data_IF_174009486439
#
_entry.id   IF_174009486439
#
_cell.length_a   1.000
_cell.length_b   1.000
_cell.length_c   1.000
_cell.angle_alpha   90.00
_cell.angle_beta   90.00
_cell.angle_gamma   90.00
#
_symmetry.space_group_name_H-M   'P 1'
#
loop_
_entity.id
_entity.type
_entity.pdbx_description
1 polymer ?
#
# COMPACT_ATOMS: atom_id res chain seq x y z
N UNK A 1 8.07 -17.61 22.29
CA UNK A 1 8.05 -17.19 20.92
C UNK A 1 7.10 -16.08 20.25
N UNK A 2 7.94 -14.87 19.98
CA UNK A 2 7.53 -13.73 19.35
C UNK A 2 6.49 -13.71 17.90
N UNK A 3 4.73 -13.47 18.10
CA UNK A 3 3.80 -14.13 16.83
C UNK A 3 4.52 -13.22 15.82
N UNK A 4 5.43 -12.73 15.39
CA UNK A 4 6.12 -12.33 14.39
C UNK A 4 7.22 -12.75 14.12
N UNK A 5 7.93 -13.99 14.24
CA UNK A 5 9.11 -14.65 13.32
C UNK A 5 8.88 -15.53 11.94
N UNK A 6 9.05 -14.72 10.74
CA UNK A 6 9.17 -15.61 9.76
C UNK A 6 9.20 -16.80 9.59
N UNK A 7 8.37 -17.68 9.33
CA UNK A 7 8.91 -19.35 8.94
C UNK A 7 10.27 -19.24 8.28
N UNK A 8 11.19 -19.96 8.57
CA UNK A 8 12.55 -20.37 7.55
C UNK A 8 12.47 -20.51 6.22
N UNK A 9 13.16 -19.91 4.64
CA UNK A 9 12.80 -19.78 3.96
C UNK A 9 11.43 -19.43 3.10
N UNK A 10 11.23 -18.72 3.25
CA UNK A 10 9.73 -17.82 2.79
C UNK A 10 10.08 -17.11 1.50
N UNK A 11 11.42 -16.76 0.98
CA UNK A 11 11.74 -16.00 0.35
C UNK A 11 12.26 -16.63 -1.16
N UNK A 12 12.28 -17.43 -1.43
CA UNK A 12 12.84 -18.32 -2.65
C UNK A 12 11.03 -18.53 -3.20
N UNK A 13 9.89 -18.93 -2.66
CA UNK A 13 8.91 -19.22 -2.99
C UNK A 13 7.95 -17.61 -3.01
N UNK A 14 8.43 -16.37 -2.20
CA UNK A 14 7.90 -15.15 -2.82
C UNK A 14 8.64 -14.83 -3.90
N UNK A 15 9.95 -14.93 -4.05
CA UNK A 15 10.11 -14.60 -5.42
C UNK A 15 10.23 -15.29 -6.87
N UNK A 16 9.53 -16.35 -6.81
CA UNK A 16 9.26 -17.17 -7.43
C UNK A 16 7.90 -16.69 -8.01
N UNK A 17 6.38 -16.12 -6.82
CA UNK A 17 5.89 -15.84 -6.95
C UNK A 17 5.29 -14.68 -7.60
N UNK A 18 6.53 -13.91 -7.58
CA UNK A 18 6.60 -12.11 -8.13
C UNK A 18 7.08 -12.12 -9.55
N UNK A 19 8.17 -12.94 -9.30
CA UNK A 19 8.74 -13.29 -10.40
C UNK A 19 7.51 -13.64 -11.94
N UNK A 20 6.48 -14.81 -11.31
CA UNK A 20 5.69 -15.36 -12.45
C UNK A 20 4.40 -14.29 -12.89
N UNK A 21 4.00 -13.30 -11.37
CA UNK A 21 3.07 -12.53 -11.75
C UNK A 21 3.03 -11.28 -11.87
N UNK A 22 4.18 -10.67 -11.74
CA UNK A 22 4.39 -9.15 -12.45
C UNK A 22 4.41 -9.09 -14.13
N UNK A 23 3.91 -8.35 -15.02
CA UNK A 23 3.36 -8.45 -16.16
C UNK A 23 5.36 -7.89 -16.68
N UNK A 24 5.55 -8.94 -17.99
CA UNK A 24 6.48 -8.67 -18.56
C UNK A 24 6.58 -7.35 -19.35
N UNK A 25 7.63 -6.91 -19.70
CA UNK A 25 8.14 -5.18 -20.47
C UNK A 25 7.91 -6.03 -21.76
N UNK A 26 6.82 -4.68 -22.23
CA UNK A 26 7.00 -4.91 -23.63
C UNK A 26 8.55 -4.72 -24.69
N UNK A 27 9.23 -4.45 -23.82
CA UNK A 27 10.79 -4.21 -24.15
C UNK A 27 11.58 -5.11 -24.19
N UNK A 28 10.91 -6.10 -23.45
CA UNK A 28 11.27 -7.94 -23.63
C UNK A 28 12.64 -8.45 -22.36
N UNK A 29 12.72 -7.21 -21.62
CA UNK A 29 13.35 -7.72 -20.98
C UNK A 29 12.62 -7.55 -19.08
N UNK A 30 12.32 -8.24 -18.56
CA UNK A 30 12.30 -8.03 -16.83
C UNK A 30 10.52 -7.54 -16.90
N UNK A 31 10.28 -6.78 -15.84
CA UNK A 31 8.98 -6.11 -15.56
C UNK A 31 8.47 -4.85 -15.60
N UNK A 32 6.86 -4.30 -16.21
CA UNK A 32 6.73 -3.36 -16.37
C UNK A 32 5.56 -3.49 -15.35
N UNK A 33 5.65 -2.49 -14.03
CA UNK A 33 4.67 -2.22 -13.22
C UNK A 33 3.42 -1.51 -13.88
N UNK A 34 2.99 -1.04 -14.90
CA UNK A 34 1.91 -0.45 -15.79
C UNK A 34 1.54 0.52 -14.94
N UNK A 35 2.35 1.25 -14.36
CA UNK A 35 1.94 2.44 -13.04
C UNK A 35 0.22 2.31 -12.36
N UNK A 36 0.48 0.52 -11.95
CA UNK A 36 -0.37 -0.05 -11.02
C UNK A 36 0.28 -0.16 -9.79
N UNK A 37 -0.09 0.28 -8.63
CA UNK A 37 0.38 0.27 -7.30
C UNK A 37 1.04 -1.25 -6.78
N UNK A 38 0.13 -2.43 -7.10
CA UNK A 38 0.36 -3.77 -6.78
C UNK A 38 1.53 -4.16 -7.71
N UNK A 39 1.61 -3.92 -8.71
CA UNK A 39 2.92 -4.39 -10.11
C UNK A 39 4.01 -3.41 -9.52
N UNK A 40 3.95 -2.02 -8.80
CA UNK A 40 5.08 -1.37 -8.46
C UNK A 40 6.03 -1.37 -7.25
N UNK A 41 4.99 -2.16 -6.01
CA UNK A 41 5.73 -2.84 -5.16
C UNK A 41 5.98 -3.92 -5.27
N UNK A 42 5.47 -5.02 -6.10
CA UNK A 42 5.99 -6.51 -6.62
C UNK A 42 7.72 -6.10 -7.32
N UNK A 43 7.39 -4.93 -7.97
CA UNK A 43 8.80 -4.85 -8.58
C UNK A 43 9.84 -4.49 -7.84
N UNK A 44 9.33 -3.09 -6.43
CA UNK A 44 10.51 -2.83 -5.27
C UNK A 44 10.49 -4.31 -4.54
N UNK A 45 9.78 -5.04 -4.28
CA UNK A 45 10.40 -5.93 -3.44
C UNK A 45 11.12 -7.38 -4.07
N UNK A 46 11.15 -7.46 -5.74
CA UNK A 46 12.49 -7.85 -6.20
C UNK A 46 13.69 -7.61 -6.09
N UNK A 47 13.44 -5.94 -6.12
CA UNK A 47 14.86 -5.28 -6.26
C UNK A 47 14.97 -5.57 -4.47
N UNK A 48 14.47 -5.17 -3.61
CA UNK A 48 14.53 -5.24 -2.07
C UNK A 48 15.08 -6.65 -1.76
N UNK A 49 14.30 -7.72 -2.20
CA UNK A 49 15.23 -9.35 -2.28
C UNK A 49 16.42 -9.19 -3.27
N UNK A 50 17.03 -8.62 -3.86
CA UNK A 50 18.18 -8.58 -4.93
C UNK A 50 18.20 -9.72 -5.85
N UNK A 51 17.36 -9.63 -6.33
CA UNK A 51 16.41 -9.81 -7.53
C UNK A 51 16.82 -9.41 -8.63
N UNK A 52 16.47 -7.99 -8.74
CA UNK A 52 16.08 -6.70 -9.58
C UNK A 52 16.97 -5.63 -9.87
N UNK A 53 16.82 -5.13 -10.58
CA UNK A 53 17.24 -3.72 -10.61
C UNK A 53 16.32 -2.84 -10.57
N UNK A 54 16.21 -1.66 -10.41
CA UNK A 54 14.61 -0.52 -10.43
C UNK A 54 14.86 -0.31 -11.76
N UNK A 55 13.94 0.32 -12.39
CA UNK A 55 13.60 1.02 -13.23
C UNK A 55 12.87 1.86 -13.83
N UNK A 56 12.84 3.28 -14.70
CA UNK A 56 11.60 4.19 -14.35
C UNK A 56 10.51 3.43 -14.80
N UNK A 57 10.05 2.13 -15.33
CA UNK A 57 9.03 1.88 -15.36
C UNK A 57 8.63 0.49 -14.53
N UNK A 58 9.39 -0.13 -13.79
CA UNK A 58 9.99 -1.30 -13.38
C UNK A 58 10.81 -2.11 -13.09
N UNK A 59 11.28 -2.88 -12.94
CA UNK A 59 12.32 -3.90 -13.13
C UNK A 59 13.01 -5.18 -13.48
N UNK A 60 14.70 -4.69 -13.94
CA UNK A 60 15.22 -5.58 -14.76
C UNK A 60 16.05 -6.84 -13.94
N UNK A 61 15.90 -8.22 -14.25
CA UNK A 61 16.37 -9.25 -13.51
C UNK A 61 18.17 -8.90 -13.97
N UNK A 62 18.89 -9.13 -12.00
CA UNK A 62 20.26 -9.28 -12.01
C UNK A 62 21.00 -10.14 -12.76
N UNK A 63 21.80 -10.24 -13.38
CA UNK A 63 22.63 -11.15 -13.88
C UNK A 63 23.54 -12.13 -12.76
N UNK A 64 23.08 -11.45 -11.78
CA UNK A 64 23.70 -12.74 -10.36
C UNK A 64 23.15 -12.17 -8.85
N UNK A 65 21.64 -12.73 -9.40
CA UNK A 65 20.50 -12.40 -7.88
C UNK A 65 21.13 -12.92 -7.25
N UNK A 66 21.11 -12.20 -5.76
CA UNK A 66 21.53 -12.97 -4.36
C UNK A 66 20.94 -12.17 -3.75
N UNK A 67 20.67 -12.76 -2.13
CA UNK A 67 19.67 -12.50 -1.24
C UNK A 67 20.51 -11.40 -0.42
N UNK A 68 19.67 -9.99 -0.30
CA UNK A 68 20.53 -9.18 0.70
C UNK A 68 20.93 -9.88 2.07
N UNK A 69 22.19 -9.39 2.47
CA UNK A 69 21.98 -9.58 4.39
C UNK A 69 21.28 -9.62 5.19
N UNK A 70 20.61 -8.66 5.00
CA UNK A 70 19.36 -8.58 5.82
C UNK A 70 18.24 -8.30 4.94
N UNK A 71 17.07 -8.93 5.06
CA UNK A 71 15.45 -9.51 4.29
C UNK A 71 14.95 -8.02 4.59
N UNK A 72 13.78 -7.56 3.56
CA UNK A 72 13.03 -6.82 3.64
C UNK A 72 12.09 -7.17 4.45
N UNK A 73 11.42 -6.44 5.30
CA UNK A 73 10.40 -6.65 6.10
C UNK A 73 9.47 -7.97 5.77
N UNK A 74 9.17 -8.87 6.66
CA UNK A 74 8.54 -9.62 6.46
C UNK A 74 6.98 -9.06 6.54
N UNK A 75 6.08 -8.91 7.04
CA UNK A 75 5.11 -7.98 7.20
C UNK A 75 5.03 -7.15 5.87
N UNK A 76 5.89 -6.02 5.54
CA UNK A 76 5.70 -5.46 4.13
C UNK A 76 5.64 -6.55 2.89
N UNK A 77 6.59 -7.60 2.98
CA UNK A 77 6.66 -8.78 1.54
C UNK A 77 5.05 -8.98 1.88
N UNK A 78 4.41 -9.68 2.79
CA UNK A 78 3.05 -10.29 2.84
C UNK A 78 2.26 -9.58 2.14
N UNK A 79 2.23 -8.00 2.02
CA UNK A 79 1.13 -6.87 2.09
C UNK A 79 1.55 -6.95 0.00
N UNK A 80 2.53 -7.10 0.04
CA UNK A 80 2.90 -7.28 -1.36
C UNK A 80 2.19 -8.50 -2.04
N UNK A 81 2.57 -9.66 -1.61
CA UNK A 81 2.12 -10.85 -1.84
C UNK A 81 0.36 -11.20 -2.25
N UNK A 82 -0.34 -10.71 -0.86
CA UNK A 82 -1.55 -10.30 -1.39
C UNK A 82 -2.28 -9.65 -1.75
N UNK A 83 -1.75 -8.18 -2.29
CA UNK A 83 -2.29 -7.21 -3.65
C UNK A 83 -1.44 -7.62 -4.71
N UNK A 84 -0.53 -8.55 -5.20
CA UNK A 84 -0.59 -8.28 -6.22
C UNK A 84 -1.37 -10.00 -6.66
N UNK A 85 -1.59 -10.64 -5.77
CA UNK A 85 -2.28 -12.13 -5.61
C UNK A 85 -4.16 -11.61 -5.67
N UNK A 86 -4.26 -10.64 -5.33
CA UNK A 86 -5.70 -9.99 -6.02
C UNK A 86 -5.97 -9.44 -7.00
N UNK A 87 -4.64 -8.61 -7.29
CA UNK A 87 -4.81 -7.76 -8.55
C UNK A 87 -4.54 -8.31 -9.78
N UNK A 88 -4.10 -9.85 -9.56
CA UNK A 88 -4.15 -10.93 -10.75
C UNK A 88 -5.09 -11.93 -10.54
N UNK A 89 -6.54 -11.85 -9.72
CA UNK A 89 -7.51 -12.45 -9.66
C UNK A 89 -7.29 -13.88 -8.83
N UNK A 90 -6.20 -13.68 -8.16
CA UNK A 90 -5.97 -15.26 -8.08
C UNK A 90 -5.81 -15.35 -6.32
N UNK A 91 -6.30 -13.87 -5.85
CA UNK A 91 -6.73 -14.33 -4.63
C UNK A 91 -7.99 -13.35 -4.44
N UNK A 92 -9.35 -13.76 -3.39
CA UNK A 92 -10.36 -13.24 -3.42
C UNK A 92 -11.17 -13.53 -2.03
N UNK A 93 -11.38 -12.15 -1.59
CA UNK A 93 -11.74 -12.48 -0.31
C UNK A 93 -13.22 -12.31 -0.27
N UNK A 94 -13.93 -12.70 0.57
CA UNK A 94 -15.10 -13.55 0.56
C UNK A 94 -16.26 -12.65 1.54
N UNK A 95 -17.86 -12.48 1.23
CA UNK A 95 -18.17 -12.26 2.56
C UNK A 95 -18.06 -13.36 3.87
N UNK A 96 -18.64 -13.02 4.65
CA UNK A 96 -18.54 -13.45 6.57
C UNK A 96 -19.45 -15.25 6.06
N UNK A 97 -20.52 -14.83 5.16
CA UNK A 97 -21.01 -16.09 4.86
C UNK A 97 -20.37 -17.14 3.30
N UNK A 98 -19.27 -16.39 3.12
CA UNK A 98 -18.52 -17.32 1.88
C UNK A 98 -19.07 -16.58 0.46
N UNK A 99 -19.91 -15.82 0.37
CA UNK A 99 -19.88 -15.37 -0.54
C UNK A 99 -19.48 -14.64 -1.49
N UNK A 100 -19.19 -14.58 -3.54
CA UNK A 100 -18.69 -13.72 -3.69
C UNK A 100 -19.02 -12.10 -3.60
N UNK A 101 -18.30 -11.37 -3.30
CA UNK A 101 -18.82 -9.63 -2.91
C UNK A 101 -19.41 -9.30 -4.65
N UNK A 102 -20.38 -8.37 -4.43
CA UNK A 102 -21.26 -8.11 -5.65
C UNK A 102 -19.85 -7.19 -7.03
N UNK A 103 -19.84 -7.72 -7.91
CA UNK A 103 -19.26 -7.37 -9.09
C UNK A 103 -20.35 -5.70 -9.16
N UNK A 104 -19.11 -4.78 -9.31
CA UNK A 104 -19.66 -3.51 -9.29
C UNK A 104 -18.92 -3.06 -11.17
N UNK A 105 -20.13 -3.09 -11.59
CA UNK A 105 -19.55 -2.18 -13.08
C UNK A 105 -20.31 -0.30 -12.87
N UNK A 106 -19.26 0.17 -12.34
CA UNK A 106 -20.10 1.35 -12.42
C UNK A 106 -20.88 1.90 -10.99
N UNK A 107 -21.68 2.15 -11.30
CA UNK A 107 -23.05 2.29 -9.90
C UNK A 107 -23.69 1.18 -10.35
N UNK A 108 -23.95 -0.15 -10.69
CA UNK A 108 -24.44 -1.19 -11.16
C UNK A 108 -23.55 -2.39 -10.97
N UNK A 109 -25.12 -3.21 -9.86
CA UNK A 109 -24.44 -4.83 -9.60
C UNK A 109 -24.63 -5.75 -10.67
N UNK A 110 -23.71 -5.83 -11.68
CA UNK A 110 -23.46 -7.16 -12.44
C UNK A 110 -23.65 -8.06 -11.44
N UNK A 111 -24.44 -9.15 -12.31
CA UNK A 111 -24.74 -10.34 -11.96
C UNK A 111 -24.87 -11.19 -13.36
N UNK A 112 -24.32 -12.33 -13.58
CA UNK A 112 -24.07 -12.59 -14.65
C UNK A 112 -25.54 -13.81 -14.52
N UNK A 113 -26.65 -13.65 -15.29
CA UNK A 113 -28.27 -14.46 -15.19
C UNK A 113 -27.45 -15.92 -15.68
N UNK A 114 -27.47 -17.04 -14.19
CA UNK A 114 -27.67 -18.51 -14.74
C UNK A 114 -26.03 -18.68 -14.26
N UNK A 115 -25.22 -17.91 -13.90
CA UNK A 115 -23.64 -18.20 -13.49
C UNK A 115 -23.76 -19.79 -13.02
N UNK A 116 -22.68 -20.41 -12.54
CA UNK A 116 -22.32 -21.18 -11.73
C UNK A 116 -22.32 -20.53 -10.26
N UNK A 117 -22.33 -21.45 -9.35
CA UNK A 117 -21.90 -20.99 -7.93
C UNK A 117 -20.44 -20.79 -7.95
N UNK A 118 -20.00 -19.49 -7.55
CA UNK A 118 -18.71 -19.76 -7.20
C UNK A 118 -18.02 -20.51 -6.73
N UNK A 119 -16.60 -20.87 -6.41
CA UNK A 119 -16.07 -22.00 -5.52
C UNK A 119 -15.92 -21.80 -4.26
N UNK A 120 -15.93 -22.63 -3.61
CA UNK A 120 -15.92 -22.44 -1.92
C UNK A 120 -14.85 -21.86 -1.68
N UNK A 121 -14.78 -21.17 -0.41
CA UNK A 121 -13.18 -20.56 -0.16
C UNK A 121 -12.46 -21.44 0.34
N UNK A 122 -11.40 -21.48 0.27
CA UNK A 122 -10.30 -22.49 0.55
C UNK A 122 -9.43 -22.34 1.64
N UNK A 123 -9.86 -20.98 1.97
CA UNK A 123 -9.51 -20.27 3.24
C UNK A 123 -10.20 -19.72 4.66
N UNK A 124 -10.25 -20.38 5.62
CA UNK A 124 -11.92 -20.17 6.25
C UNK A 124 -11.14 -18.96 7.05
N UNK A 125 -12.48 -18.88 7.98
CA UNK A 125 -12.21 -17.11 8.75
C UNK A 125 -11.29 -17.35 10.19
N UNK A 126 -10.48 -16.32 10.62
CA UNK A 126 -10.22 -16.90 11.88
C UNK A 126 -9.91 -15.56 12.41
N UNK A 127 -9.63 -15.02 13.09
CA UNK A 127 -9.28 -13.81 14.22
C UNK A 127 -9.79 -12.74 13.75
N UNK A 128 -11.17 -12.52 13.41
CA UNK A 128 -12.15 -11.44 12.92
C UNK A 128 -11.59 -11.51 11.49
N UNK A 129 -11.07 -12.20 10.72
CA UNK A 129 -10.40 -12.26 8.87
C UNK A 129 -11.67 -12.75 8.72
N UNK A 130 -12.17 -12.20 7.96
CA UNK A 130 -13.39 -12.98 6.85
C UNK A 130 -12.43 -14.60 6.03
N UNK A 131 -13.19 -15.17 5.37
CA UNK A 131 -12.73 -16.36 4.44
C UNK A 131 -12.22 -16.04 3.52
N UNK A 132 -11.71 -16.25 2.74
CA UNK A 132 -11.37 -16.44 1.21
C UNK A 132 -10.94 -17.54 0.15
N UNK A 133 -10.81 -17.11 -1.16
CA UNK A 133 -10.42 -18.39 -1.94
C UNK A 133 -8.90 -17.79 -2.41
N UNK A 134 -8.16 -18.61 -2.70
CA UNK A 134 -5.98 -18.54 -3.10
C UNK A 134 -6.33 -19.36 -4.61
N UNK A 135 -6.07 -19.06 -5.57
CA UNK A 135 -5.23 -20.16 -6.45
C UNK A 135 -4.09 -20.93 -5.68
N UNK A 136 -4.09 -22.35 -6.08
CA UNK A 136 -3.08 -23.11 -5.68
C UNK A 136 -1.75 -22.50 -5.31
N UNK A 137 -1.16 -21.85 -6.27
CA UNK A 137 0.31 -21.64 -6.07
C UNK A 137 0.37 -20.16 -5.24
N UNK A 138 -0.94 -19.43 -4.69
CA UNK A 138 -1.07 -18.41 -3.90
C UNK A 138 -1.46 -19.22 -2.74
N UNK A 139 -2.24 -20.38 -2.36
CA UNK A 139 -2.26 -20.81 -1.26
C UNK A 139 -0.68 -21.20 -0.31
N UNK A 140 0.38 -21.75 -2.08
CA UNK A 140 1.33 -21.99 -1.29
C UNK A 140 2.05 -21.17 -1.03
N UNK A 141 2.75 -20.06 -1.31
CA UNK A 141 2.78 -19.05 -0.51
C UNK A 141 2.33 -18.21 0.51
N UNK A 142 0.86 -17.81 0.73
CA UNK A 142 0.55 -17.61 1.87
C UNK A 142 1.25 -18.81 2.88
N UNK A 143 0.99 -20.18 2.70
CA UNK A 143 1.23 -20.88 3.70
C UNK A 143 2.80 -20.81 4.02
N UNK A 144 3.56 -20.64 3.30
CA UNK A 144 5.35 -20.35 3.47
C UNK A 144 5.43 -18.98 4.12
N UNK A 145 4.51 -18.32 3.85
CA UNK A 145 4.59 -16.62 4.51
C UNK A 145 4.00 -16.94 6.66
N UNK A 146 3.72 -17.93 6.46
CA UNK A 146 2.75 -18.24 7.73
C UNK A 146 1.59 -17.45 7.47
N UNK A 147 1.11 -17.04 6.84
CA UNK A 147 -0.45 -16.21 6.62
C UNK A 147 -1.49 -17.33 6.18
N UNK A 148 -1.21 -18.81 6.33
CA UNK A 148 -2.29 -19.41 6.02
C UNK A 148 -1.74 -20.95 6.71
N UNK A 149 -2.70 -21.35 7.58
CA UNK A 149 -1.79 -22.45 8.30
C UNK A 149 -3.22 -23.43 8.90
N UNK A 150 -3.15 -24.68 8.34
CA UNK A 150 -4.52 -26.00 8.64
C UNK A 150 -5.39 -25.38 7.78
N UNK A 151 -5.49 -24.58 6.47
CA UNK A 151 -6.81 -24.19 5.29
C UNK A 151 -7.44 -22.78 6.65
N UNK A 152 -6.88 -21.84 7.25
CA UNK A 152 -7.19 -21.05 7.75
C UNK A 152 -6.73 -19.87 8.16
N UNK A 153 -6.57 -18.67 8.28
CA UNK A 153 -5.77 -17.41 8.58
C UNK A 153 -5.36 -17.52 10.03
N UNK A 154 -4.03 -17.43 9.95
CA UNK A 154 -3.12 -17.47 11.38
C UNK A 154 -3.23 -15.96 12.59
N UNK A 155 -2.79 -16.37 13.32
CA UNK A 155 -2.99 -15.04 14.26
C UNK A 155 -1.99 -13.65 13.66
N UNK A 156 -1.19 -13.86 12.83
CA UNK A 156 -0.33 -13.36 12.16
C UNK A 156 -0.52 -12.16 11.14
N UNK A 157 -1.62 -13.03 10.42
CA UNK A 157 -2.37 -12.37 9.18
C UNK A 157 -3.32 -11.39 9.68
N UNK A 158 -3.52 -11.25 10.87
CA UNK A 158 -4.44 -10.21 11.53
C UNK A 158 -4.02 -8.71 11.20
N UNK A 159 -2.61 -9.01 11.87
CA UNK A 159 -2.01 -7.29 11.66
C UNK A 159 -2.11 -7.47 10.24
N UNK A 160 -1.43 -8.17 9.44
CA UNK A 160 -0.91 -7.90 8.21
C UNK A 160 -2.49 -7.53 7.20
N UNK A 161 -3.65 -8.15 7.51
CA UNK A 161 -4.46 -7.73 6.38
C UNK A 161 -5.31 -6.16 7.55
N UNK A 162 -4.67 -6.07 8.31
CA UNK A 162 -5.42 -4.53 8.49
C UNK A 162 -4.79 -3.61 7.64
N UNK A 163 -3.37 -3.63 7.14
CA UNK A 163 -2.69 -2.60 6.48
C UNK A 163 -3.37 -3.41 4.17
N UNK A 164 -3.91 -4.33 4.48
CA UNK A 164 -4.61 -4.55 2.75
C UNK A 164 -5.78 -3.77 3.08
N UNK A 165 -6.78 -4.55 3.95
CA UNK A 165 -7.96 -3.91 4.44
C UNK A 165 -8.84 -4.47 3.52
N UNK A 166 -9.64 -5.92 3.63
CA UNK A 166 -10.46 -6.57 2.30
C UNK A 166 -11.80 -5.61 2.50
N UNK A 167 -12.55 -4.69 1.44
CA UNK A 167 -13.51 -4.31 1.66
C UNK A 167 -14.68 -4.78 2.14
N UNK A 168 -14.54 -6.06 1.77
CA UNK A 168 -15.53 -6.90 2.28
C UNK A 168 -15.72 -7.44 3.82
N UNK A 169 -14.88 -7.12 4.65
CA UNK A 169 -14.91 -7.98 5.89
C UNK A 169 -15.44 -7.13 7.15
N UNK A 170 -15.37 -5.03 6.55
CA UNK A 170 -16.19 -4.31 7.74
C UNK A 170 -14.70 -4.42 8.89
N UNK A 171 -13.76 -4.57 8.42
CA UNK A 171 -12.48 -4.24 9.66
C UNK A 171 -12.86 -2.89 10.27
N UNK A 172 -13.35 -2.45 11.27
CA UNK A 172 -12.93 -1.40 11.75
C UNK A 172 -11.87 -1.45 12.74
N UNK A 173 -11.18 -0.68 11.89
CA UNK A 173 -9.19 -0.76 13.04
C UNK A 173 -9.20 0.46 13.84
N UNK A 174 -10.07 1.28 13.81
CA UNK A 174 -9.93 2.46 14.27
C UNK A 174 -10.56 2.40 15.55
N UNK A 175 -11.32 1.53 15.79
CA UNK A 175 -12.25 1.12 17.57
C UNK A 175 -11.52 0.26 18.09
N UNK A 176 -10.52 -0.30 16.96
CA UNK A 176 -10.03 -1.73 18.02
C UNK A 176 -8.87 -1.27 19.22
N UNK A 177 -8.65 -1.65 20.46
CA UNK A 177 -8.52 -1.14 21.43
C UNK A 177 -6.80 -0.95 20.90
N UNK A 178 -6.39 -1.73 20.62
CA UNK A 178 -4.14 -1.49 20.06
C UNK A 178 -4.38 -1.19 18.78
N UNK A 179 -5.08 -0.35 17.88
CA UNK A 179 -4.90 0.86 17.60
C UNK A 179 -4.78 1.91 18.27
N UNK A 180 -6.00 2.30 19.27
CA UNK A 180 -6.19 3.29 20.08
C UNK A 180 -4.67 3.20 20.92
N UNK A 181 -3.94 2.44 21.31
CA UNK A 181 -2.60 2.41 21.93
C UNK A 181 -1.88 2.69 21.23
N UNK A 182 -1.66 1.96 20.12
CA UNK A 182 -0.40 2.62 19.27
C UNK A 182 -0.69 4.32 18.65
N UNK A 183 -1.62 4.76 18.74
CA UNK A 183 -2.00 6.13 18.55
C UNK A 183 -1.25 7.28 19.69
N UNK A 184 -1.26 6.46 20.74
CA UNK A 184 -0.96 7.22 22.26
C UNK A 184 0.88 6.88 21.72
N UNK A 185 1.12 5.62 21.74
CA UNK A 185 2.67 5.33 21.86
C UNK A 185 2.96 6.23 20.62
N UNK A 186 2.62 6.38 19.46
CA UNK A 186 2.61 7.28 18.26
C UNK A 186 3.15 8.75 18.83
N UNK A 187 2.14 9.08 19.59
CA UNK A 187 2.36 10.46 19.90
C UNK A 187 3.21 10.71 21.17
N UNK A 188 3.64 9.63 21.84
CA UNK A 188 4.48 9.80 23.25
C UNK A 188 5.99 9.66 22.49
N UNK A 189 6.51 8.54 21.64
CA UNK A 189 7.74 8.59 20.97
C UNK A 189 8.06 9.06 20.11
N UNK A 190 7.37 9.53 19.03
CA UNK A 190 7.62 10.53 18.23
C UNK A 190 9.09 10.91 18.02
N UNK A 191 10.01 10.42 17.25
CA UNK A 191 11.30 11.23 16.82
C UNK A 191 11.29 12.42 16.52
N UNK A 192 12.27 13.23 16.83
CA UNK A 192 12.32 14.98 16.72
C UNK A 192 12.40 15.37 15.38
N UNK A 193 13.19 14.43 14.52
CA UNK A 193 13.41 14.39 12.94
C UNK A 193 11.55 14.01 12.54
N UNK A 194 10.81 13.12 12.65
CA UNK A 194 9.82 13.17 12.19
C UNK A 194 8.78 13.88 12.48
N UNK A 195 8.78 14.61 14.23
CA UNK A 195 7.98 16.24 14.51
C UNK A 195 8.78 17.19 13.54
N UNK A 196 9.62 17.43 13.62
CA UNK A 196 9.91 18.67 12.75
C UNK A 196 9.04 18.53 11.26
N UNK A 197 9.39 17.26 10.99
CA UNK A 197 9.01 17.03 9.17
C UNK A 197 7.31 17.18 9.47
N UNK A 198 7.00 16.49 9.68
CA UNK A 198 5.22 16.88 10.45
C UNK A 198 4.53 18.28 10.39
N UNK A 199 5.59 19.33 11.30
CA UNK A 199 5.55 20.62 11.81
C UNK A 199 5.58 21.04 10.56
N UNK A 200 6.51 20.82 9.48
CA UNK A 200 6.75 21.45 8.16
C UNK A 200 5.71 21.24 7.48
N UNK A 201 5.56 20.14 7.07
CA UNK A 201 4.48 19.63 5.87
C UNK A 201 2.90 20.68 6.85
N UNK A 202 2.58 20.43 7.63
CA UNK A 202 1.51 21.55 8.08
C UNK A 202 1.27 22.54 7.77
N UNK A 203 2.38 23.20 7.84
CA UNK A 203 2.83 24.81 7.78
C UNK A 203 2.60 25.15 6.41
N UNK A 204 1.11 25.31 5.60
CA UNK A 204 1.19 25.50 4.15
C UNK A 204 1.37 27.26 4.34
N UNK A 205 2.13 27.82 3.23
CA UNK A 205 3.02 28.98 3.42
C UNK A 205 2.01 30.06 2.25
N UNK A 206 1.97 31.21 1.70
CA UNK A 206 1.41 32.02 0.70
C UNK A 206 2.31 31.72 -0.37
N UNK A 207 3.98 31.39 -0.31
CA UNK A 207 5.29 30.93 -0.89
C UNK A 207 4.60 30.10 -1.26
N UNK A 208 4.46 28.67 -0.93
CA UNK A 208 3.98 27.46 -1.23
C UNK A 208 2.64 27.55 -2.38
N UNK A 209 1.78 28.32 -2.38
CA UNK A 209 0.62 28.99 -3.45
C UNK A 209 0.75 29.39 -4.25
N UNK A 210 1.64 30.52 -3.84
CA UNK A 210 2.22 31.18 -5.47
C UNK A 210 2.90 30.44 -6.29
N UNK A 211 3.90 29.20 -5.35
CA UNK A 211 5.03 28.44 -6.00
C UNK A 211 4.14 27.17 -7.27
N UNK A 212 3.03 27.08 -6.75
CA UNK A 212 2.04 26.23 -7.50
C UNK A 212 1.16 26.98 -8.45
N UNK A 213 1.00 28.16 -8.34
CA UNK A 213 0.21 28.79 -9.36
C UNK A 213 1.49 28.83 -10.26
N UNK A 214 2.73 29.14 -10.30
CA UNK A 214 3.72 29.93 -10.99
C UNK A 214 4.09 28.41 -12.23
N UNK A 215 4.17 27.39 -11.29
CA UNK A 215 4.53 25.77 -11.85
C UNK A 215 2.91 25.51 -12.41
N UNK A 216 2.00 25.88 -12.40
CA UNK A 216 0.61 25.64 -13.49
C UNK A 216 0.70 26.39 -14.46
N UNK A 217 0.93 27.43 -14.29
CA UNK A 217 0.98 28.43 -15.20
C UNK A 217 2.70 28.17 -16.30
N UNK A 218 3.81 27.42 -15.60
CA UNK A 218 4.63 26.93 -16.61
C UNK A 218 4.14 26.05 -17.07
N UNK A 219 3.43 24.68 -16.60
CA UNK A 219 3.11 23.89 -17.22
C UNK A 219 1.82 23.94 -18.36
N UNK A 220 1.54 25.11 -18.13
CA UNK A 220 -0.02 25.12 -18.99
C UNK A 220 0.82 25.89 -20.02
N UNK A 221 1.75 26.96 -20.03
CA UNK A 221 2.48 27.58 -21.22
C UNK A 221 3.30 26.43 -22.39
N UNK A 222 3.55 25.45 -21.16
CA UNK A 222 4.33 24.20 -22.07
C UNK A 222 3.55 23.16 -22.86
N UNK A 223 2.08 22.93 -22.25
CA UNK A 223 1.52 22.18 -22.93
C UNK A 223 0.85 23.60 -24.17
N UNK A 224 1.12 24.34 -24.06
CA UNK A 224 -0.16 25.14 -24.79
C UNK A 224 0.84 25.82 -26.47
N UNK A 225 2.40 25.60 -25.94
CA UNK A 225 3.46 25.43 -26.84
C UNK A 225 3.65 24.04 -27.83
N UNK A 226 3.55 22.97 -27.41
CA UNK A 226 3.18 21.57 -27.56
C UNK A 226 1.64 21.39 -28.49
N UNK A 227 1.21 21.41 -27.72
CA UNK A 227 -0.55 21.24 -28.82
C UNK A 227 -1.14 22.03 -29.28
N UNK A 228 -0.29 23.68 -29.02
CA UNK A 228 -1.00 24.77 -29.60
C UNK A 228 -2.13 25.45 -29.25
N UNK A 229 -2.64 26.16 -30.00
CA UNK A 229 -3.78 26.95 -29.66
C UNK A 229 -5.03 26.56 -29.46
N UNK A 230 -5.90 25.84 -30.12
CA UNK A 230 -6.77 25.11 -30.27
C UNK A 230 -7.29 23.74 -29.33
N UNK A 231 -5.74 23.08 -28.07
CA UNK A 231 -6.10 22.49 -27.58
C UNK A 231 -6.76 22.63 -26.25
N UNK A 232 -7.36 21.84 -26.27
CA UNK A 232 -8.46 22.08 -24.73
C UNK A 232 -7.51 21.83 -23.88
N UNK A 233 -7.17 22.83 -23.40
CA UNK A 233 -6.31 22.74 -21.94
C UNK A 233 -6.98 23.40 -20.70
N UNK A 234 -6.85 22.55 -19.06
CA UNK A 234 -7.35 23.46 -18.12
C UNK A 234 -6.93 24.57 -18.11
N UNK A 235 -7.64 25.57 -17.18
CA UNK A 235 -6.92 27.08 -16.80
C UNK A 235 -5.95 26.77 -15.99
N UNK A 236 -4.75 27.90 -15.51
CA UNK A 236 -3.78 27.33 -14.35
C UNK A 236 -4.73 28.02 -13.18
N UNK A 237 -4.09 27.47 -12.44
CA UNK A 237 -4.50 27.60 -10.93
C UNK A 237 -4.81 28.72 -10.52
N UNK A 238 -6.16 28.98 -10.02
CA UNK A 238 -6.29 29.77 -9.05
C UNK A 238 -6.32 29.90 -7.37
N UNK A 239 -5.83 30.89 -7.31
CA UNK A 239 -5.15 30.61 -5.69
C UNK A 239 -5.39 29.92 -4.62
N UNK A 240 -7.52 29.61 -4.97
CA UNK A 240 -7.93 28.62 -4.29
C UNK A 240 -7.90 27.15 -4.65
N UNK A 241 -7.58 26.90 -6.31
CA UNK A 241 -6.79 25.50 -6.34
C UNK A 241 -5.72 25.21 -6.22
N UNK A 242 -4.73 26.30 -6.07
CA UNK A 242 -3.30 26.37 -5.66
C UNK A 242 -3.24 25.99 -4.06
N UNK A 243 -4.01 26.64 -3.44
CA UNK A 243 -3.64 26.04 -1.85
C UNK A 243 -4.67 24.51 -1.97
N UNK A 244 -5.83 24.20 -2.55
CA UNK A 244 -6.12 22.73 -2.34
C UNK A 244 -5.07 21.60 -2.82
N UNK A 245 -4.38 21.88 -3.75
CA UNK A 245 -3.12 21.25 -4.54
C UNK A 245 -2.07 21.23 -3.73
N UNK A 246 -1.79 22.19 -3.16
CA UNK A 246 -0.88 21.87 -1.84
C UNK A 246 -1.16 21.36 -1.02
N UNK A 247 -2.10 21.23 -0.38
CA UNK A 247 -3.33 20.65 0.46
C UNK A 247 -2.80 18.98 0.43
N UNK A 248 -3.47 18.64 -0.19
CA UNK A 248 -3.20 17.10 -1.26
C UNK A 248 -1.95 16.69 -1.28
N UNK A 249 -1.14 17.40 -2.05
CA UNK A 249 0.56 17.03 -1.83
C UNK A 249 1.30 17.07 -0.50
N UNK A 250 0.62 18.03 0.17
CA UNK A 250 1.20 17.61 2.33
C UNK A 250 0.22 16.38 2.37
N UNK A 251 -0.61 16.38 2.38
CA UNK A 251 -1.50 15.10 2.92
C UNK A 251 -0.75 13.62 2.34
N UNK A 252 -0.44 13.95 1.29
CA UNK A 252 0.54 12.79 0.75
C UNK A 252 1.68 12.58 1.14
N UNK A 253 2.65 13.64 1.26
CA UNK A 253 3.59 13.49 1.62
C UNK A 253 3.55 13.15 3.07
N UNK A 254 2.63 13.49 3.92
CA UNK A 254 2.40 12.85 5.61
C UNK A 254 2.15 11.43 5.14
N UNK A 255 1.61 11.33 4.41
CA UNK A 255 1.15 9.29 4.62
C UNK A 255 2.07 8.63 3.94
N UNK A 256 3.15 9.01 3.30
CA UNK A 256 4.70 8.98 3.07
C UNK A 256 5.45 8.65 3.95
N UNK A 257 5.11 9.46 5.04
CA UNK A 257 6.12 9.17 6.45
C UNK A 257 5.66 8.55 7.01
N UNK A 258 4.34 7.81 7.02
CA UNK A 258 3.88 6.95 7.79
C UNK A 258 4.13 5.62 7.13
N UNK A 259 3.96 5.27 5.79
CA UNK A 259 4.41 4.21 5.07
C UNK A 259 6.01 4.10 5.15
N UNK A 260 7.22 4.83 5.34
CA UNK A 260 8.35 4.35 5.62
C UNK A 260 8.51 4.01 6.77
N UNK A 261 7.87 4.96 8.23
CA UNK A 261 8.54 5.28 9.49
C UNK A 261 7.69 4.05 10.89
N UNK A 262 6.51 3.57 10.07
CA UNK A 262 5.72 3.51 11.43
C UNK A 262 5.21 2.20 11.13
N UNK A 263 4.99 1.31 12.05
CA UNK A 263 4.63 0.19 12.46
C UNK A 263 3.55 0.32 13.51
N UNK A 264 2.26 -0.72 13.37
CA UNK A 264 1.47 -1.15 14.53
C UNK A 264 2.32 -2.01 15.66
N UNK A 265 2.98 -2.82 15.34
CA UNK A 265 3.81 -3.99 16.26
C UNK A 265 5.32 -3.38 16.45
N UNK A 266 5.18 -1.98 15.82
CA UNK A 266 6.73 -1.05 16.43
C UNK A 266 6.95 0.28 16.80
N UNK A 267 5.62 0.36 16.59
CA UNK A 267 5.57 2.50 16.52
C UNK A 267 6.92 2.67 15.39
N UNK A 268 7.36 3.84 15.97
CA UNK A 268 8.36 4.27 15.26
C UNK A 268 9.68 3.46 14.45
N UNK A 269 9.78 3.32 13.32
CA UNK A 269 10.92 2.57 13.16
C UNK A 269 12.48 3.31 13.22
N UNK A 270 13.42 2.33 13.91
CA UNK A 270 14.57 3.24 13.85
C UNK A 270 14.93 2.86 12.34
N UNK A 271 16.44 3.78 12.16
CA UNK A 271 16.73 4.22 10.60
C UNK A 271 17.62 2.82 9.93
N UNK A 272 17.58 1.70 10.47
CA UNK A 272 17.66 0.69 10.22
C UNK A 272 16.61 -0.10 10.17
N UNK A 273 15.54 0.17 10.60
CA UNK A 273 14.60 -0.68 10.17
C UNK A 273 13.86 -0.11 9.07
N UNK A 274 13.83 1.46 9.43
CA UNK A 274 13.18 1.85 7.78
C UNK A 274 13.68 1.74 6.45
N UNK A 275 14.96 1.26 6.83
CA UNK A 275 15.62 0.75 5.62
C UNK A 275 15.42 -0.35 5.20
N UNK A 276 14.93 -1.08 5.90
CA UNK A 276 14.25 -2.79 5.39
C UNK A 276 13.00 -2.44 4.80
N UNK A 277 11.81 -1.25 4.98
CA UNK A 277 10.59 -0.95 5.22
C UNK A 277 10.67 -1.22 3.22
N UNK A 278 9.65 -1.52 3.30
CA UNK A 278 9.20 -1.19 1.49
C UNK A 278 7.64 -0.19 1.81
N UNK A 279 7.73 0.64 0.59
CA UNK A 279 7.14 1.30 0.67
C UNK A 279 5.85 1.27 -0.06
N UNK A 280 5.13 0.47 0.43
CA UNK A 280 3.78 0.16 0.27
C UNK A 280 3.08 1.22 0.93
N UNK A 281 2.39 1.82 -1.12
CA UNK A 281 1.75 2.78 -1.08
C UNK A 281 0.19 2.38 -0.63
N UNK A 282 0.00 3.58 -0.11
CA UNK A 282 -2.18 3.59 -0.55
C UNK A 282 -2.19 2.40 1.09
N UNK A 283 -1.42 2.06 2.01
CA UNK A 283 -1.28 1.47 3.63
C UNK A 283 -2.87 1.79 4.15
N UNK A 284 -4.02 1.22 4.47
CA UNK A 284 -4.92 1.65 5.24
C UNK A 284 -4.58 2.21 6.44
N UNK A 285 -3.90 1.36 7.27
CA UNK A 285 -3.77 1.46 8.66
C UNK A 285 -2.41 2.85 8.47
N UNK A 286 -1.72 2.57 7.65
CA UNK A 286 -0.94 3.86 8.54
C UNK A 286 -1.51 4.99 7.52
N UNK A 287 -2.34 5.01 6.83
CA UNK A 287 -3.32 6.48 6.59
C UNK A 287 -4.17 6.71 7.92
N UNK A 288 -4.85 5.75 8.30
CA UNK A 288 -5.89 5.56 9.73
C UNK A 288 -4.88 6.46 10.57
N UNK A 289 -3.42 5.86 11.24
CA UNK A 289 -2.74 6.01 12.14
C UNK A 289 -2.40 7.71 11.76
N UNK A 290 -1.86 8.26 10.44
CA UNK A 290 -1.96 9.34 9.82
C UNK A 290 -2.52 10.29 10.29
N UNK A 291 -4.24 9.88 10.15
CA UNK A 291 -4.98 10.45 10.68
C UNK A 291 -5.36 11.27 11.99
N UNK A 292 -5.62 9.66 12.69
CA UNK A 292 -5.45 9.95 14.02
C UNK A 292 -4.31 10.76 15.49
N UNK A 293 -3.17 10.49 14.23
CA UNK A 293 -2.01 11.38 14.92
C UNK A 293 -2.13 12.88 14.39
N UNK A 294 -2.60 13.08 13.13
CA UNK A 294 -2.68 15.30 12.90
C UNK A 294 -3.86 15.36 13.41
N UNK A 295 -5.09 14.48 13.53
CA UNK A 295 -6.50 15.02 14.18
C UNK A 295 -6.19 15.59 16.50
N UNK A 296 -5.11 14.42 17.16
CA UNK A 296 -4.64 14.77 17.95
C UNK A 296 -3.39 15.90 18.25
N UNK A 297 -2.78 15.71 17.22
CA UNK A 297 -1.42 16.85 17.20
C UNK A 297 -2.15 18.08 17.02
N UNK A 298 -2.63 18.79 15.89
CA UNK A 298 -3.00 19.50 15.35
C UNK A 298 -4.92 19.79 15.23
N UNK A 299 -5.68 19.86 16.45
CA UNK A 299 -7.05 20.13 16.34
C UNK A 299 -7.31 21.03 16.06
N UNK A 300 -6.90 22.16 15.10
CA UNK A 300 -7.04 23.35 14.29
C UNK A 300 -6.98 22.96 13.08
N UNK A 301 -6.34 21.66 12.44
CA UNK A 301 -5.94 21.61 10.95
C UNK A 301 -6.61 20.33 10.37
N UNK A 302 -7.40 20.21 10.55
CA UNK A 302 -8.44 19.27 10.71
C UNK A 302 -8.67 18.65 9.16
N UNK A 303 -8.60 19.89 8.45
CA UNK A 303 -8.53 19.57 6.95
C UNK A 303 -6.80 18.61 6.32
N UNK A 304 -5.94 18.55 7.29
CA UNK A 304 -4.65 17.94 7.30
C UNK A 304 -5.41 16.21 7.83
N UNK A 305 -6.31 16.16 8.23
CA UNK A 305 -6.76 14.60 8.65
C UNK A 305 -7.50 14.00 7.80
N UNK A 306 -8.10 14.80 6.55
CA UNK A 306 -9.19 13.79 5.62
C UNK A 306 -8.00 12.68 4.53
#
# INVERSE_FOLDING_TARGET
MSANEPPSDWSSDVIEFLSRNLPVSDEGEGWDHMFSSSYQIGCMALVALGQAEETERGAIPRAAPQLPFVLPRWDDICVVVLRLAEQQGQLEYRARDGSLPPSRGGTFVVRALNAPPPPAPNIAAAYSLGPARAAAEVLMVLEALGLVGQGRWTEASETVLWRDLPSHWDIDVVSDPRFARAVEQALATMPEGISAEMDRLVAISEEDIQEAIDQSVASYKELRARYGSKARLGQPFSTEKARESVVFMRRNDLDWLFFRHWRLGNGWLSFHEAGRALEIFHDPLAIAMRRAVIMKRYPDLLFMAS
#
